data_IF_916619350803
#
_entry.id   IF_916619350803
#
_cell.length_a   1.000
_cell.length_b   1.000
_cell.length_c   1.000
_cell.angle_alpha   90.00
_cell.angle_beta   90.00
_cell.angle_gamma   90.00
#
_symmetry.space_group_name_H-M   'P 1'
#
loop_
_entity.id
_entity.type
_entity.pdbx_description
1 polymer ?
#
# COMPACT_ATOMS: atom_id res chain seq x y z
N UNK A 1 -8.27 19.27 1.67
CA UNK A 1 -7.34 19.87 1.59
C UNK A 1 -6.18 19.15 1.69
N UNK A 2 -4.98 19.08 1.54
CA UNK A 2 -4.37 17.87 1.84
C UNK A 2 -4.06 18.60 2.86
N UNK A 3 -3.31 17.38 3.71
CA UNK A 3 -2.85 17.33 5.23
C UNK A 3 -1.08 17.47 5.15
N UNK A 4 -1.07 18.88 5.39
CA UNK A 4 0.38 19.70 4.92
C UNK A 4 1.17 19.43 6.54
N UNK A 5 0.47 19.69 7.34
CA UNK A 5 1.23 19.53 8.27
C UNK A 5 0.61 18.12 9.55
N UNK A 6 1.96 17.33 10.32
CA UNK A 6 1.57 16.65 10.91
C UNK A 6 0.53 16.74 11.96
N UNK A 7 -0.63 16.45 12.08
CA UNK A 7 -0.81 16.54 13.37
C UNK A 7 -1.15 15.96 14.30
N UNK A 8 -1.44 15.65 15.90
CA UNK A 8 -1.69 14.79 16.72
C UNK A 8 -2.21 13.40 16.34
N UNK A 9 -1.26 12.44 16.62
CA UNK A 9 -1.72 11.13 16.11
C UNK A 9 -3.72 10.34 16.96
N UNK A 10 -4.34 10.69 16.61
CA UNK A 10 -5.39 9.65 17.43
C UNK A 10 -4.96 8.35 17.76
N UNK A 11 -4.11 8.20 18.82
CA UNK A 11 -3.61 6.71 18.69
C UNK A 11 -4.96 5.35 19.13
N UNK A 12 -5.78 6.30 19.60
CA UNK A 12 -7.14 5.15 19.71
C UNK A 12 -7.82 4.92 18.64
N UNK A 13 -7.98 5.80 17.80
CA UNK A 13 -8.82 5.68 16.85
C UNK A 13 -7.71 4.39 15.69
N UNK A 14 -6.19 4.98 15.72
CA UNK A 14 -5.88 3.75 14.54
C UNK A 14 -5.70 2.19 15.65
N UNK A 15 -5.27 2.63 17.07
CA UNK A 15 -5.87 1.39 17.86
C UNK A 15 -6.90 0.53 17.20
N UNK A 16 -8.24 1.00 17.45
CA UNK A 16 -9.04 0.60 16.76
C UNK A 16 -9.54 -0.01 15.87
N UNK A 17 -8.94 0.19 14.78
CA UNK A 17 -9.02 0.69 13.72
C UNK A 17 -7.31 0.69 12.90
N UNK A 18 -6.99 -0.66 13.72
CA UNK A 18 -5.18 -0.95 13.19
C UNK A 18 -5.47 -1.07 11.72
N UNK A 19 -4.94 -0.22 10.96
CA UNK A 19 -4.39 -0.13 9.30
C UNK A 19 -3.82 -1.31 8.75
N UNK A 20 -3.99 -1.70 7.62
CA UNK A 20 -3.50 -2.61 7.23
C UNK A 20 -2.27 -2.40 5.76
N UNK A 21 -1.13 -2.90 6.08
CA UNK A 21 -0.21 -3.10 4.75
C UNK A 21 -0.38 -4.01 4.16
N UNK A 22 -1.20 -3.69 2.33
CA UNK A 22 -0.93 -5.04 1.65
C UNK A 22 0.67 -4.46 0.92
N UNK A 23 1.81 -5.69 0.76
CA UNK A 23 2.26 -5.49 -0.40
C UNK A 23 2.08 -6.96 -1.32
N UNK A 24 3.53 -6.50 -2.92
CA UNK A 24 3.69 -7.77 -3.19
C UNK A 24 3.96 -7.62 -4.70
N UNK A 25 4.57 -8.34 -5.30
CA UNK A 25 5.20 -7.73 -6.66
C UNK A 25 3.75 -7.67 -7.59
N UNK A 26 4.36 -6.48 -8.61
CA UNK A 26 2.99 -6.30 -9.68
C UNK A 26 2.77 -7.49 -10.25
N UNK A 27 1.68 -7.47 -10.53
CA UNK A 27 1.16 -8.81 -11.40
C UNK A 27 0.51 -10.22 -10.01
N UNK A 28 0.81 -9.93 -8.96
CA UNK A 28 0.48 -10.67 -7.60
C UNK A 28 -1.34 -10.41 -7.21
N UNK A 29 -2.01 -9.33 -7.81
CA UNK A 29 -3.43 -10.02 -8.10
C UNK A 29 -4.19 -8.74 -6.76
N UNK A 30 -3.12 -8.24 -6.23
CA UNK A 30 -3.33 -7.28 -5.16
C UNK A 30 -4.93 -6.62 -5.10
N UNK A 31 -5.01 -5.36 -6.65
CA UNK A 31 -5.97 -4.30 -6.65
C UNK A 31 -7.54 -5.70 -7.39
N UNK A 32 -7.09 -6.71 -7.97
CA UNK A 32 -8.25 -7.65 -7.59
C UNK A 32 -8.80 -7.86 -6.55
N UNK A 33 -8.04 -8.29 -5.52
CA UNK A 33 -8.13 -8.69 -4.10
C UNK A 33 -9.03 -7.20 -3.17
N UNK A 34 -8.29 -6.53 -3.58
CA UNK A 34 -8.48 -5.42 -2.78
C UNK A 34 -9.92 -4.49 -3.40
N UNK A 35 -10.04 -4.77 -4.46
CA UNK A 35 -11.65 -4.40 -5.58
C UNK A 35 -12.47 -5.46 -4.59
N UNK A 36 -12.98 -6.11 -4.45
CA UNK A 36 -13.11 -7.64 -3.95
C UNK A 36 -13.75 -6.94 -2.54
N UNK A 37 -12.70 -7.03 -1.64
CA UNK A 37 -12.70 -6.39 -0.51
C UNK A 37 -13.55 -5.39 -0.17
N UNK A 38 -13.22 -3.92 -0.85
CA UNK A 38 -13.98 -3.11 -0.85
C UNK A 38 -15.42 -2.83 -1.37
N UNK A 39 -15.47 -4.00 -2.19
CA UNK A 39 -17.23 -4.00 -2.65
C UNK A 39 -17.59 -4.68 -1.85
N UNK A 40 -17.08 -5.93 -0.92
CA UNK A 40 -18.34 -6.74 -0.13
C UNK A 40 -18.32 -5.87 1.10
N UNK A 41 -17.17 -4.40 1.60
CA UNK A 41 -17.18 -4.17 3.03
C UNK A 41 -17.05 -2.32 2.48
N UNK A 42 -18.07 -2.15 2.14
CA UNK A 42 -17.51 -0.92 1.41
C UNK A 42 -17.59 0.77 2.18
N UNK A 43 -18.15 0.28 3.36
CA UNK A 43 -17.93 1.08 5.12
C UNK A 43 -17.27 0.84 6.15
N UNK A 44 -16.39 -0.49 5.42
CA UNK A 44 -15.21 -0.70 6.64
C UNK A 44 -13.86 -0.40 6.93
N UNK A 45 -13.78 -0.48 5.30
CA UNK A 45 -12.30 0.16 4.38
C UNK A 45 -12.14 1.48 3.91
N UNK A 46 -10.81 1.95 4.22
CA UNK A 46 -10.87 2.97 2.90
C UNK A 46 -8.99 3.28 2.80
N UNK A 47 -9.27 3.50 1.54
CA UNK A 47 -7.41 3.54 1.14
C UNK A 47 -6.66 5.15 1.29
N UNK A 48 -5.60 4.94 1.65
CA UNK A 48 -4.98 5.78 1.96
C UNK A 48 -4.83 7.36 0.94
N UNK A 49 -5.35 7.94 0.52
CA UNK A 49 -4.45 9.17 -0.36
C UNK A 49 -2.84 9.19 -0.12
N UNK A 50 -2.57 9.24 -1.07
CA UNK A 50 -0.79 9.43 -1.19
C UNK A 50 -0.61 10.76 -1.04
N UNK A 51 0.17 11.35 -0.99
CA UNK A 51 0.84 13.13 -1.46
C UNK A 51 2.13 12.82 -2.64
N UNK A 52 1.36 13.55 -3.72
CA UNK A 52 2.42 13.30 -5.06
C UNK A 52 3.44 14.88 -5.30
N UNK A 53 4.12 15.03 -5.81
CA UNK A 53 4.68 16.03 -6.36
C UNK A 53 4.99 16.06 -7.95
N UNK A 54 4.47 14.95 -8.64
CA UNK A 54 3.75 15.23 -10.09
C UNK A 54 2.01 16.32 -10.28
N UNK A 55 2.36 16.97 -11.10
CA UNK A 55 1.00 17.26 -11.82
C UNK A 55 -0.21 16.12 -11.93
N UNK A 56 -1.36 16.33 -11.66
CA UNK A 56 -2.41 15.40 -12.06
C UNK A 56 -2.41 14.98 -13.90
N UNK A 57 -2.86 13.81 -14.03
CA UNK A 57 -3.07 13.47 -15.23
C UNK A 57 -4.38 13.38 -15.87
N UNK A 58 -5.31 13.83 -16.74
CA UNK A 58 -6.20 13.71 -17.23
C UNK A 58 -7.06 13.93 -16.50
N UNK A 59 -8.51 13.39 -15.67
CA UNK A 59 -9.26 13.48 -15.13
C UNK A 59 -9.13 13.17 -13.44
N UNK A 60 -7.95 12.97 -13.07
CA UNK A 60 -7.06 13.26 -11.63
C UNK A 60 -7.67 14.06 -10.79
N UNK A 61 -7.96 13.92 -9.34
CA UNK A 61 -8.57 15.05 -9.31
C UNK A 61 -7.98 15.04 -7.77
N UNK A 62 -7.54 16.30 -6.89
CA UNK A 62 -6.90 16.26 -5.62
C UNK A 62 -7.62 15.72 -4.58
N UNK A 63 -7.46 15.05 -3.58
CA UNK A 63 -8.12 14.62 -2.73
C UNK A 63 -8.83 13.75 -3.07
N UNK A 64 -8.84 13.13 -4.44
CA UNK A 64 -9.24 11.56 -4.82
C UNK A 64 -8.13 10.33 -5.09
N UNK A 65 -7.36 11.19 -6.15
CA UNK A 65 -6.42 9.95 -6.52
C UNK A 65 -4.88 9.90 -5.77
N UNK A 66 -4.66 11.57 -5.79
CA UNK A 66 -3.96 12.01 -4.71
C UNK A 66 -3.60 13.47 -4.13
N UNK A 67 -3.11 13.65 -3.33
CA UNK A 67 -2.88 14.51 -3.18
C UNK A 67 -1.81 15.51 -3.48
N UNK A 68 -2.11 16.44 -4.79
CA UNK A 68 -0.82 16.94 -5.72
C UNK A 68 -0.77 18.46 -4.88
N UNK A 69 0.83 17.72 -4.15
CA UNK A 69 1.43 19.17 -3.38
C UNK A 69 2.56 19.47 -4.25
N UNK A 70 3.30 20.89 -3.90
CA UNK A 70 4.23 21.50 -4.78
C UNK A 70 5.60 20.62 -4.01
N UNK A 71 6.63 20.72 -4.69
CA UNK A 71 7.94 19.97 -3.74
C UNK A 71 8.21 20.96 -3.17
N UNK A 72 7.90 21.93 -2.25
CA UNK A 72 8.42 22.42 -1.43
C UNK A 72 7.28 21.82 -0.25
N UNK A 73 5.88 21.97 -0.13
CA UNK A 73 4.92 21.89 0.37
C UNK A 73 5.12 20.11 0.88
N UNK A 74 5.92 19.49 -0.23
CA UNK A 74 6.01 17.34 0.62
C UNK A 74 7.89 17.71 0.96
N UNK A 75 8.55 18.48 1.19
CA UNK A 75 9.74 18.42 1.52
C UNK A 75 10.01 18.88 2.57
N UNK A 76 8.49 19.99 3.13
CA UNK A 76 8.47 20.50 4.05
C UNK A 76 7.75 19.70 4.97
N UNK A 77 7.11 18.62 4.78
CA UNK A 77 6.32 17.52 5.23
C UNK A 77 7.27 16.09 5.32
N UNK A 78 8.22 16.16 5.02
CA UNK A 78 9.42 15.16 5.26
C UNK A 78 10.03 16.00 6.42
N UNK A 79 10.49 16.73 6.80
CA UNK A 79 11.22 17.51 7.58
C UNK A 79 10.62 17.11 8.72
N UNK A 80 9.44 17.69 8.87
CA UNK A 80 8.23 17.49 10.17
C UNK A 80 8.29 16.20 10.31
N UNK A 81 8.73 14.93 9.79
CA UNK A 81 8.43 13.78 9.87
C UNK A 81 7.36 13.40 9.84
N UNK A 82 6.18 14.18 8.99
CA UNK A 82 4.78 13.87 8.89
C UNK A 82 4.19 12.15 7.62
N UNK A 83 5.45 11.55 7.43
CA UNK A 83 5.06 10.83 6.49
C UNK A 83 5.05 9.65 6.94
N UNK A 84 4.36 8.73 6.93
CA UNK A 84 4.69 7.00 7.60
C UNK A 84 6.19 6.59 6.55
N UNK A 85 5.42 6.78 5.13
CA UNK A 85 6.56 6.09 3.77
C UNK A 85 6.61 7.39 3.28
N UNK A 86 7.26 7.64 2.39
CA UNK A 86 7.70 8.27 0.96
C UNK A 86 9.12 7.83 0.38
N UNK A 87 8.41 7.72 -1.05
CA UNK A 87 10.10 7.62 -2.27
C UNK A 87 9.96 8.35 -3.01
N UNK A 88 10.92 8.78 -4.09
CA UNK A 88 11.13 9.39 -5.27
C UNK A 88 11.12 8.81 -6.55
N UNK A 89 10.27 8.37 -7.28
CA UNK A 89 10.10 8.11 -8.43
C UNK A 89 10.60 8.93 -9.35
N UNK A 90 11.63 9.26 -10.54
CA UNK A 90 12.06 9.66 -11.22
C UNK A 90 12.56 11.02 -10.49
N UNK A 91 11.85 12.51 -11.14
CA UNK A 91 11.93 13.55 -10.79
C UNK A 91 10.85 13.96 -9.49
N UNK A 92 9.59 13.07 -9.39
CA UNK A 92 8.24 13.28 -8.46
C UNK A 92 8.73 12.47 -7.05
N UNK A 93 8.02 13.09 -5.69
CA UNK A 93 7.56 12.56 -4.93
C UNK A 93 6.34 11.93 -4.53
N UNK A 94 6.51 10.76 -3.68
CA UNK A 94 5.20 9.80 -3.28
C UNK A 94 5.19 10.06 -2.06
N UNK A 95 4.41 9.91 -1.19
CA UNK A 95 4.50 9.30 0.09
C UNK A 95 3.02 9.45 0.91
N UNK A 96 2.95 8.30 1.94
CA UNK A 96 1.54 8.69 2.66
C UNK A 96 1.65 9.33 3.86
N UNK A 97 0.89 10.64 4.05
CA UNK A 97 1.27 10.89 5.50
C UNK A 97 0.56 10.34 6.79
N UNK A 98 1.05 10.62 7.49
CA UNK A 98 0.47 9.84 8.96
C UNK A 98 -1.25 10.57 8.86
N UNK A 99 -1.39 11.78 8.93
CA UNK A 99 -3.24 12.15 8.69
C UNK A 99 -3.79 11.61 8.41
N UNK A 100 -3.13 11.27 6.68
CA UNK A 100 -3.82 11.06 5.87
C UNK A 100 -4.17 9.44 6.49
N UNK A 101 -3.60 8.72 6.68
CA UNK A 101 -4.17 7.29 7.44
C UNK A 101 -5.04 7.79 8.64
N UNK A 102 -4.68 8.79 9.70
CA UNK A 102 -5.76 9.03 10.68
C UNK A 102 -6.89 9.57 10.36
N UNK A 103 -7.20 10.06 9.38
CA UNK A 103 -8.58 10.92 9.26
C UNK A 103 -9.35 9.16 8.04
N UNK A 104 -8.76 8.43 8.02
CA UNK A 104 -9.90 6.93 8.02
C UNK A 104 -10.16 6.57 9.11
N UNK A 105 -9.45 6.27 9.93
CA UNK A 105 -9.41 5.72 11.01
C UNK A 105 -10.26 6.08 12.29
N UNK A 106 -10.14 7.90 12.07
CA UNK A 106 -11.63 8.27 12.84
C UNK A 106 -12.61 8.21 12.10
N UNK A 107 -12.85 7.83 11.18
CA UNK A 107 -14.02 7.64 10.50
C UNK A 107 -14.79 6.23 10.57
N UNK A 108 -13.83 5.45 11.90
CA UNK A 108 -14.48 4.51 12.31
C UNK A 108 -14.18 3.36 11.04
N UNK A 109 -12.80 3.65 10.12
CA UNK A 109 -12.60 2.79 9.30
C UNK A 109 -10.75 2.22 8.93
N UNK A 110 -10.88 0.83 8.76
CA UNK A 110 -9.45 0.60 8.32
C UNK A 110 -8.78 0.69 7.36
N UNK A 111 -7.75 1.91 7.30
CA UNK A 111 -7.06 2.41 6.33
C UNK A 111 -6.33 1.05 5.67
N UNK A 112 -6.46 0.67 4.18
CA UNK A 112 -5.24 0.23 3.49
C UNK A 112 -4.72 0.84 2.75
N UNK A 113 -3.16 0.68 3.04
CA UNK A 113 -1.92 0.64 2.19
C UNK A 113 -1.58 -0.08 1.03
N UNK A 114 -1.54 0.10 -0.40
CA UNK A 114 -0.89 -0.45 -1.20
C UNK A 114 0.39 0.13 -1.57
N UNK A 115 1.67 -0.62 -0.77
CA UNK A 115 2.88 -0.02 -0.90
C UNK A 115 3.87 -1.35 -0.95
N UNK A 116 4.78 -0.67 -1.61
CA UNK A 116 6.20 -1.69 -2.34
C UNK A 116 6.95 -1.52 -1.19
N UNK A 117 7.84 -2.66 -1.49
CA UNK A 117 8.85 -3.44 -0.18
C UNK A 117 9.72 -1.93 0.43
N UNK A 118 9.88 -0.77 -0.14
CA UNK A 118 10.92 -0.04 0.62
C UNK A 118 9.68 1.02 1.68
N UNK A 119 8.58 1.11 1.29
CA UNK A 119 7.64 1.63 2.03
C UNK A 119 6.84 0.60 3.23
N UNK A 120 7.16 -0.62 3.00
CA UNK A 120 7.33 -1.55 3.98
C UNK A 120 8.00 -1.69 4.92
N UNK A 121 9.04 -1.10 4.84
CA UNK A 121 9.95 -1.13 5.57
C UNK A 121 10.27 0.17 6.37
N UNK A 122 9.88 1.53 5.49
CA UNK A 122 9.54 2.43 6.38
C UNK A 122 8.37 2.32 7.17
N UNK A 123 7.50 1.87 6.94
CA UNK A 123 6.15 1.61 8.13
C UNK A 123 6.47 0.95 9.43
N UNK A 124 7.09 -0.42 8.80
CA UNK A 124 7.53 -0.84 9.99
C UNK A 124 8.29 -0.47 11.02
N UNK A 125 9.30 0.31 10.46
CA UNK A 125 10.02 1.27 10.94
C UNK A 125 10.14 2.10 11.98
N UNK A 126 8.96 2.84 11.42
CA UNK A 126 8.66 4.21 11.82
C UNK A 126 8.05 4.39 13.49
N UNK A 127 8.73 5.30 14.03
CA UNK A 127 9.69 5.47 15.61
C UNK A 127 7.93 5.83 16.51
N UNK A 128 7.16 6.09 15.90
CA UNK A 128 5.63 6.90 16.64
C UNK A 128 4.38 6.47 15.95
N UNK A 129 4.29 5.69 14.98
CA UNK A 129 3.49 5.35 14.15
C UNK A 129 2.95 3.75 14.74
N UNK A 130 1.39 3.96 14.99
CA UNK A 130 1.34 2.32 15.93
C UNK A 130 1.60 1.16 14.11
N UNK A 131 2.03 0.83 14.94
CA UNK A 131 2.51 -1.06 14.01
C UNK A 131 1.46 -1.62 13.20
N UNK A 132 1.09 -1.34 11.94
CA UNK A 132 0.28 -2.13 10.94
C UNK A 132 0.21 -3.47 10.96
N UNK A 133 -1.21 -3.97 10.32
CA UNK A 133 -0.90 -5.49 10.04
C UNK A 133 -0.07 -5.54 8.70
N UNK A 134 0.74 -6.51 8.28
CA UNK A 134 1.71 -6.24 7.22
C UNK A 134 1.05 -7.66 6.58
N UNK A 135 0.76 -7.55 5.11
CA UNK A 135 0.23 -8.67 4.68
C UNK A 135 1.05 -8.93 3.31
N UNK A 136 1.61 -9.61 2.46
CA UNK A 136 2.55 -9.84 1.69
C UNK A 136 1.51 -11.25 0.89
N UNK A 137 0.93 -10.53 -0.34
CA UNK A 137 0.40 -11.17 -1.68
C UNK A 137 1.50 -11.86 -2.45
N UNK A 138 1.86 -13.18 -2.43
CA UNK A 138 2.55 -13.53 -2.94
C UNK A 138 1.97 -14.09 -4.66
N UNK A 139 2.68 -14.21 -6.00
CA UNK A 139 2.23 -14.93 -6.87
C UNK A 139 2.79 -16.88 -6.78
N UNK A 140 2.18 -18.21 -7.30
CA UNK A 140 2.58 -18.77 -7.10
C UNK A 140 3.64 -19.19 -7.70
N UNK A 141 4.17 -18.86 -8.75
CA UNK A 141 5.60 -19.04 -9.01
C UNK A 141 6.24 -17.61 -9.73
N UNK A 142 7.28 -17.35 -10.03
CA UNK A 142 8.03 -16.27 -11.27
C UNK A 142 7.73 -16.29 -12.47
N UNK A 143 7.37 -17.93 -12.77
CA UNK A 143 6.88 -18.10 -14.43
C UNK A 143 5.29 -18.03 -14.32
N UNK A 144 4.46 -17.64 -13.25
CA UNK A 144 2.51 -17.49 -13.12
C UNK A 144 3.25 -16.32 -13.30
N UNK A 145 3.79 -15.35 -12.09
CA UNK A 145 4.26 -13.85 -12.53
C UNK A 145 4.35 -13.35 -13.91
N UNK A 146 5.47 -14.09 -14.41
CA UNK A 146 6.07 -13.77 -15.60
C UNK A 146 4.60 -13.50 -17.29
N UNK A 147 4.06 -14.74 -17.00
CA UNK A 147 3.04 -15.32 -18.07
C UNK A 147 1.88 -13.51 -17.61
N UNK A 148 1.61 -13.54 -16.35
CA UNK A 148 0.89 -12.43 -15.96
C UNK A 148 0.68 -10.91 -16.68
N UNK A 149 2.05 -10.61 -16.45
CA UNK A 149 2.51 -9.22 -17.03
C UNK A 149 2.93 -9.45 -18.43
N UNK A 150 3.29 -10.46 -19.13
CA UNK A 150 3.46 -10.85 -20.89
C UNK A 150 1.92 -10.81 -21.10
N UNK A 151 0.87 -11.01 -20.14
CA UNK A 151 0.04 -11.46 -20.92
C UNK A 151 -0.99 -9.71 -21.18
N UNK A 152 -0.76 -8.64 -20.30
CA UNK A 152 -1.10 -7.35 -20.40
C UNK A 152 -0.68 -6.67 -21.79
N UNK A 153 0.47 -7.12 -22.37
CA UNK A 153 0.47 -6.37 -23.96
C UNK A 153 0.81 -5.32 -23.93
N UNK A 154 1.13 -4.31 -23.08
CA UNK A 154 1.17 -3.02 -23.31
C UNK A 154 2.81 -1.90 -22.62
N UNK A 155 3.63 -3.51 -21.80
CA UNK A 155 4.81 -3.48 -21.19
C UNK A 155 6.17 -3.36 -22.65
N UNK A 156 7.14 -2.97 -22.52
CA UNK A 156 7.81 -3.13 -23.07
C UNK A 156 8.92 -4.40 -22.44
N UNK A 157 9.74 -4.91 -23.25
CA UNK A 157 10.12 -6.01 -23.13
C UNK A 157 11.64 -5.95 -21.82
N UNK A 158 11.70 -4.91 -21.81
CA UNK A 158 13.24 -4.21 -21.06
C UNK A 158 12.11 -3.90 -19.30
N UNK A 159 11.10 -3.39 -19.67
CA UNK A 159 9.86 -3.28 -18.45
C UNK A 159 9.03 -4.78 -17.44
N UNK A 160 9.04 -5.54 -18.40
CA UNK A 160 9.07 -7.00 -18.50
C UNK A 160 9.73 -7.48 -16.89
N UNK A 161 11.18 -7.16 -17.50
CA UNK A 161 12.33 -7.87 -17.04
C UNK A 161 13.08 -6.97 -15.67
N UNK A 162 12.46 -5.96 -15.67
CA UNK A 162 12.89 -4.93 -14.49
C UNK A 162 11.70 -5.25 -13.42
N UNK A 163 10.81 -5.46 -13.54
CA UNK A 163 9.08 -5.64 -13.02
C UNK A 163 9.63 -7.38 -12.34
N UNK A 164 10.16 -7.96 -13.40
CA UNK A 164 10.26 -9.89 -12.54
C UNK A 164 11.81 -9.60 -11.42
N UNK A 165 12.69 -8.89 -12.13
CA UNK A 165 14.03 -8.33 -11.11
C UNK A 165 13.63 -7.91 -9.51
N UNK A 166 12.84 -6.75 -9.78
CA UNK A 166 11.77 -6.34 -8.67
C UNK A 166 11.08 -7.33 -7.91
N UNK A 167 10.36 -8.07 -8.79
CA UNK A 167 9.60 -9.03 -8.12
C UNK A 167 10.85 -10.15 -7.07
N UNK A 168 11.47 -10.73 -7.37
CA UNK A 168 12.41 -11.44 -7.16
C UNK A 168 12.94 -10.96 -5.53
N UNK A 169 13.35 -9.48 -5.66
CA UNK A 169 13.88 -9.25 -4.41
C UNK A 169 12.50 -9.08 -3.93
N UNK A 170 11.58 -8.79 -3.64
CA UNK A 170 9.99 -8.27 -2.88
C UNK A 170 10.09 -10.00 -2.35
N UNK A 171 9.84 -11.11 -3.33
CA UNK A 171 9.73 -12.30 -2.47
C UNK A 171 10.63 -13.06 -1.70
N UNK A 172 11.92 -12.32 -2.07
CA UNK A 172 13.14 -12.94 -1.19
C UNK A 172 13.02 -12.11 0.38
N UNK A 173 12.60 -11.11 0.25
CA UNK A 173 12.29 -9.92 1.25
C UNK A 173 11.91 -10.28 2.53
N UNK A 174 10.13 -10.68 1.74
CA UNK A 174 8.90 -11.67 2.30
C UNK A 174 9.19 -12.94 3.14
N UNK A 175 10.07 -13.61 2.41
CA UNK A 175 10.46 -14.71 2.74
C UNK A 175 11.69 -14.40 3.58
N UNK A 176 12.19 -13.59 4.09
CA UNK A 176 13.15 -13.46 4.98
C UNK A 176 13.16 -13.68 6.80
N UNK A 177 13.78 -13.84 7.65
CA UNK A 177 13.44 -13.86 8.63
C UNK A 177 12.96 -11.99 9.61
N UNK A 178 13.51 -11.22 7.97
CA UNK A 178 13.52 -10.01 8.77
C UNK A 178 12.43 -8.75 8.19
N UNK A 179 11.74 -9.61 7.62
CA UNK A 179 9.92 -9.09 6.83
C UNK A 179 9.21 -8.97 8.32
N UNK A 180 8.47 -7.82 7.96
CA UNK A 180 7.46 -7.54 9.46
C UNK A 180 6.24 -8.11 8.71
N UNK A 181 5.89 -9.30 7.98
CA UNK A 181 5.25 -9.64 7.39
C UNK A 181 4.59 -10.45 8.61
N UNK A 182 2.90 -10.30 8.84
CA UNK A 182 2.16 -10.85 9.69
C UNK A 182 1.84 -12.11 8.98
N UNK A 183 1.37 -12.04 7.45
CA UNK A 183 0.92 -13.20 7.06
C UNK A 183 1.70 -13.19 5.14
N UNK A 184 2.00 -14.29 5.16
CA UNK A 184 1.43 -14.33 3.56
C UNK A 184 0.49 -15.05 2.81
N UNK A 185 -0.27 -14.62 1.50
CA UNK A 185 -0.90 -15.16 0.99
C UNK A 185 -0.24 -15.69 -0.09
N UNK A 186 -0.42 -16.77 -0.82
CA UNK A 186 -0.41 -17.25 -2.51
C UNK A 186 -1.56 -17.27 -3.09
N UNK A 187 -1.36 -16.64 -4.23
CA UNK A 187 -2.76 -16.18 -5.20
C UNK A 187 -2.25 -17.06 -6.55
N UNK A 188 -2.50 -18.76 -5.84
CA UNK A 188 -2.94 -19.54 -6.77
C UNK A 188 -4.37 -19.49 -7.43
N UNK A 189 -5.26 -19.73 -6.29
CA UNK A 189 -6.52 -19.60 -6.99
C UNK A 189 -6.76 -18.14 -6.43
N UNK A 190 -8.16 -17.56 -7.14
CA UNK A 190 -8.14 -15.95 -6.61
C UNK A 190 -9.68 -16.30 -5.27
N UNK A 191 -10.26 -16.88 -5.46
CA UNK A 191 -11.43 -17.34 -4.30
C UNK A 191 -10.50 -18.24 -3.13
N UNK A 192 -9.59 -18.72 -3.45
CA UNK A 192 -9.10 -19.00 -1.97
C UNK A 192 -7.92 -17.78 -0.90
N UNK A 193 -7.60 -17.96 -1.80
CA UNK A 193 -6.91 -16.60 -1.98
C UNK A 193 -7.03 -15.08 -0.98
N UNK A 194 -8.55 -14.68 -1.84
CA UNK A 194 -9.10 -14.26 -1.11
C UNK A 194 -9.84 -14.51 0.41
N UNK A 195 -10.36 -15.49 0.62
CA UNK A 195 -10.95 -15.91 1.80
C UNK A 195 -10.07 -15.81 2.71
N UNK A 196 -8.63 -16.20 2.45
CA UNK A 196 -7.50 -16.26 3.15
C UNK A 196 -6.92 -14.66 3.75
N UNK A 197 -7.49 -13.92 2.61
CA UNK A 197 -6.91 -11.99 2.96
C UNK A 197 -7.77 -11.87 3.99
N UNK A 198 -9.48 -12.30 3.72
CA UNK A 198 -10.26 -11.74 4.52
C UNK A 198 -10.18 -12.50 6.01
N UNK A 199 -9.92 -13.98 5.83
CA UNK A 199 -9.55 -14.35 7.38
C UNK A 199 -8.68 -12.98 8.05
N UNK A 200 -7.46 -12.82 7.74
CA UNK A 200 -6.68 -12.06 8.16
C UNK A 200 -6.93 -11.11 8.86
N UNK A 201 -7.98 -10.00 7.90
CA UNK A 201 -8.42 -8.58 7.41
C UNK A 201 -9.38 -8.48 8.24
N UNK A 202 -10.56 -8.91 8.58
CA UNK A 202 -11.50 -8.92 8.78
C UNK A 202 -11.72 -9.87 10.31
N UNK A 203 -11.08 -10.92 10.37
CA UNK A 203 -11.49 -12.37 11.10
C UNK A 203 -12.55 -12.98 10.85
N UNK A 204 -12.22 -13.79 11.82
CA UNK A 204 -13.01 -15.40 11.77
C UNK A 204 -14.50 -15.61 11.25
N UNK A 205 -14.59 -14.06 12.25
CA UNK A 205 -16.45 -13.78 12.19
C UNK A 205 -17.63 -13.19 11.48
N UNK A 206 -16.88 -13.00 10.01
CA UNK A 206 -17.29 -12.28 8.96
C UNK A 206 -17.30 -12.86 7.85
#
# INVERSE_FOLDING_TARGET
MAPLDPAPVDNKALQSNRPIVISGPSGAGKSTILKRLFDEYPDKFGFSISHTTRNPRGTEKDGVEYYFVTKEQFLNLVDKKGFIEHAQFGSNHYGTSIQAVNDIAEKGRICVLDIEMEGVKQVANHPTFPRPRFLFLSPPSAEVLEKRLRSRATDKEEDIQKRLNQAKVEMEFANSGNAPHDKIVVNDDLDKAYREVKEFIVGNDA
#
